data_IF_323378943520
#
_entry.id   IF_323378943520
#
_cell.length_a   1.000
_cell.length_b   1.000
_cell.length_c   1.000
_cell.angle_alpha   90.00
_cell.angle_beta   90.00
_cell.angle_gamma   90.00
#
_symmetry.space_group_name_H-M   'P 1'
#
loop_
_entity.id
_entity.type
_entity.pdbx_description
1 polymer ?
#
# COMPACT_ATOMS: atom_id res chain seq x y z
N UNK A 1 -22.84 -4.10 -6.10
CA UNK A 1 -23.97 -3.99 -5.19
C UNK A 1 -25.15 -3.03 -5.99
N UNK A 2 -24.69 -2.71 -7.34
CA UNK A 2 -25.93 -2.24 -8.10
C UNK A 2 -26.97 -3.43 -8.91
N UNK A 3 -26.43 -4.64 -8.64
CA UNK A 3 -27.21 -5.67 -9.90
C UNK A 3 -27.78 -6.74 -8.76
N UNK A 4 -28.78 -6.82 -8.75
CA UNK A 4 -29.89 -7.69 -7.67
C UNK A 4 -29.38 -9.36 -7.86
N UNK A 5 -28.21 -9.57 -9.54
CA UNK A 5 -28.55 -10.79 -9.96
C UNK A 5 -27.33 -11.42 -9.56
N UNK A 6 -26.33 -10.57 -8.81
CA UNK A 6 -25.23 -11.44 -8.41
C UNK A 6 -25.25 -11.32 -6.72
N UNK A 7 -25.10 -12.88 -6.44
CA UNK A 7 -25.04 -12.96 -4.98
C UNK A 7 -24.01 -12.65 -4.73
N UNK A 8 -23.07 -11.77 -3.76
CA UNK A 8 -21.70 -11.62 -3.07
C UNK A 8 -21.45 -12.75 -1.92
N UNK A 9 -20.63 -13.07 -2.01
CA UNK A 9 -20.01 -14.10 -1.16
C UNK A 9 -18.88 -13.46 -0.03
N UNK A 10 -18.78 -12.01 -0.29
CA UNK A 10 -17.69 -10.99 0.68
C UNK A 10 -18.51 -9.87 0.46
N UNK A 11 -18.00 -9.23 1.44
CA UNK A 11 -18.34 -7.55 1.61
C UNK A 11 -17.33 -7.00 1.33
N UNK A 12 -17.23 -5.41 0.80
CA UNK A 12 -16.05 -4.43 0.51
C UNK A 12 -17.07 -3.23 0.53
N UNK A 13 -16.75 -2.74 1.64
CA UNK A 13 -17.43 -0.63 1.49
C UNK A 13 -16.65 0.12 0.53
N UNK A 14 -16.35 -0.32 -0.30
CA UNK A 14 -15.33 0.71 -1.32
C UNK A 14 -16.31 1.09 -2.99
N UNK A 15 -15.97 1.65 -3.67
CA UNK A 15 -16.22 1.30 -5.16
C UNK A 15 -15.76 -0.08 -5.54
N UNK A 16 -16.33 -0.40 -6.35
CA UNK A 16 -15.47 -1.50 -7.41
C UNK A 16 -14.88 -1.70 -8.38
N UNK A 17 -14.95 -0.23 -8.85
CA UNK A 17 -14.01 -0.15 -10.74
C UNK A 17 -12.99 0.97 -9.85
N UNK A 18 -11.60 0.45 -10.21
CA UNK A 18 -10.70 -0.80 -10.74
C UNK A 18 -10.76 -1.62 -9.20
N UNK A 19 -10.55 -2.43 -9.62
CA UNK A 19 -10.61 -3.99 -8.73
C UNK A 19 -9.01 -3.52 -8.21
N UNK A 20 -8.88 -3.15 -6.94
CA UNK A 20 -7.18 -2.93 -6.12
C UNK A 20 -6.73 -3.75 -5.78
N UNK A 21 -7.36 -5.30 -6.37
CA UNK A 21 -6.98 -6.95 -5.59
C UNK A 21 -6.07 -7.21 -7.34
N UNK A 22 -6.60 -6.70 -8.02
CA UNK A 22 -5.83 -7.23 -9.60
C UNK A 22 -5.11 -6.36 -10.09
N UNK A 23 -5.38 -5.14 -9.44
CA UNK A 23 -3.88 -3.92 -9.99
C UNK A 23 -2.52 -4.33 -9.08
N UNK A 24 -3.06 -4.93 -7.24
CA UNK A 24 -1.66 -4.78 -6.90
C UNK A 24 -1.32 -6.51 -7.12
N UNK A 25 -2.05 -7.38 -7.71
CA UNK A 25 -1.31 -8.80 -7.97
C UNK A 25 -0.52 -8.15 -9.00
N UNK A 26 -1.30 -7.29 -9.94
CA UNK A 26 -0.23 -7.06 -11.27
C UNK A 26 0.89 -6.62 -11.18
N UNK A 27 0.93 -5.71 -9.97
CA UNK A 27 2.66 -5.15 -9.54
C UNK A 27 3.29 -5.51 -9.08
N UNK A 28 2.61 -6.30 -8.04
CA UNK A 28 3.36 -6.83 -7.19
C UNK A 28 3.94 -8.53 -7.72
N UNK A 29 3.58 -9.13 -8.20
CA UNK A 29 3.81 -10.33 -9.36
C UNK A 29 4.64 -10.13 -10.28
N UNK A 30 3.92 -9.10 -10.94
CA UNK A 30 4.71 -8.76 -12.20
C UNK A 30 6.24 -8.30 -11.94
N UNK A 31 6.24 -7.13 -11.23
CA UNK A 31 7.96 -6.92 -10.64
C UNK A 31 8.67 -8.24 -9.82
N UNK A 32 7.86 -9.26 -9.42
CA UNK A 32 8.91 -10.02 -8.87
C UNK A 32 9.26 -10.79 -9.94
N UNK A 33 8.50 -10.98 -11.12
CA UNK A 33 8.70 -11.82 -12.15
C UNK A 33 9.83 -10.99 -13.30
N UNK A 34 9.38 -9.62 -13.17
CA UNK A 34 10.38 -9.00 -13.70
C UNK A 34 12.10 -8.68 -12.88
N UNK A 35 12.15 -8.97 -11.81
CA UNK A 35 13.52 -8.91 -10.88
C UNK A 35 13.99 -10.54 -11.24
N UNK A 36 13.12 -11.54 -11.39
CA UNK A 36 13.89 -12.92 -11.02
C UNK A 36 14.43 -13.60 -12.88
N UNK A 37 13.22 -12.55 -13.97
CA UNK A 37 13.17 -12.72 -15.24
C UNK A 37 13.70 -14.12 -15.57
N UNK A 38 13.04 -15.18 -15.42
CA UNK A 38 13.19 -16.35 -15.32
C UNK A 38 11.66 -16.49 -16.43
N UNK A 39 11.26 -17.29 -17.37
CA UNK A 39 10.24 -17.71 -18.12
C UNK A 39 9.27 -17.87 -17.39
N UNK A 40 9.47 -19.19 -16.72
CA UNK A 40 8.69 -20.16 -15.75
C UNK A 40 8.24 -18.86 -14.52
N UNK A 41 8.95 -18.10 -14.01
CA UNK A 41 8.76 -17.13 -13.11
C UNK A 41 7.03 -16.19 -13.82
N UNK A 42 7.67 -15.50 -15.07
CA UNK A 42 6.48 -15.19 -15.64
C UNK A 42 5.33 -15.65 -15.81
N UNK A 43 5.45 -17.27 -16.44
CA UNK A 43 4.53 -17.78 -16.50
C UNK A 43 3.65 -17.90 -15.21
N UNK A 44 4.02 -18.19 -14.11
CA UNK A 44 3.65 -18.18 -12.67
C UNK A 44 2.68 -16.73 -12.45
N UNK A 45 3.46 -16.14 -12.46
CA UNK A 45 3.13 -14.65 -11.94
C UNK A 45 2.13 -14.57 -12.78
N UNK A 46 1.83 -14.73 -14.04
CA UNK A 46 0.57 -14.25 -14.95
C UNK A 46 -0.65 -15.47 -14.43
N UNK A 47 -0.17 -16.20 -14.06
CA UNK A 47 -0.96 -17.41 -13.04
C UNK A 47 -1.59 -16.82 -12.13
N UNK A 48 -1.11 -16.24 -11.14
CA UNK A 48 -1.26 -16.00 -9.84
C UNK A 48 -2.61 -14.89 -10.37
N UNK A 49 -1.74 -13.50 -11.12
CA UNK A 49 -2.96 -12.38 -11.36
C UNK A 49 -4.26 -12.91 -11.78
N UNK A 50 -3.78 -13.71 -12.79
CA UNK A 50 -5.28 -14.32 -13.63
C UNK A 50 -6.32 -14.89 -12.23
N UNK A 51 -5.71 -16.00 -11.11
CA UNK A 51 -6.52 -16.35 -10.47
C UNK A 51 -7.02 -15.47 -9.48
N UNK A 52 -6.03 -14.70 -8.94
CA UNK A 52 -6.33 -13.33 -8.20
C UNK A 52 -7.65 -12.62 -8.65
N UNK A 53 -7.54 -11.97 -9.62
CA UNK A 53 -8.65 -11.34 -10.84
C UNK A 53 -9.97 -12.53 -10.88
N UNK A 54 -10.04 -13.72 -11.31
CA UNK A 54 -10.86 -14.93 -11.01
C UNK A 54 -11.42 -14.76 -9.60
N UNK A 55 -10.95 -14.72 -8.71
CA UNK A 55 -11.42 -15.21 -7.37
C UNK A 55 -12.15 -13.48 -6.88
N UNK A 56 -12.37 -12.32 -7.93
CA UNK A 56 -12.93 -12.07 -6.89
C UNK A 56 -13.91 -11.69 -8.28
N UNK A 57 -14.10 -12.06 -9.22
CA UNK A 57 -15.44 -12.79 -9.71
C UNK A 57 -16.21 -13.42 -8.89
N UNK A 58 -15.38 -14.72 -8.88
CA UNK A 58 -16.27 -15.41 -7.62
C UNK A 58 -16.97 -15.17 -6.43
N UNK A 59 -16.45 -14.22 -6.32
CA UNK A 59 -16.39 -13.86 -4.56
C UNK A 59 -17.86 -12.81 -4.82
N UNK A 60 -18.61 -12.63 -6.06
CA UNK A 60 -18.97 -11.76 -6.82
C UNK A 60 -19.02 -9.86 -6.10
N UNK A 61 -17.55 -9.60 -6.26
CA UNK A 61 -17.00 -8.22 -5.46
C UNK A 61 -17.02 -7.22 -6.71
N UNK A 62 -16.86 -7.68 -7.77
CA UNK A 62 -16.40 -7.65 -9.12
C UNK A 62 -16.95 -7.58 -10.11
N UNK A 63 -17.30 -6.62 -10.92
CA UNK A 63 -17.89 -7.38 -12.54
C UNK A 63 -16.26 -7.30 -13.42
N UNK A 64 -16.08 -8.16 -15.03
CA UNK A 64 -14.64 -8.11 -15.60
C UNK A 64 -14.50 -7.00 -16.06
N UNK A 65 -15.26 -6.29 -15.88
CA UNK A 65 -14.29 -4.63 -16.76
C UNK A 65 -13.80 -4.10 -15.46
N UNK A 66 -14.33 -4.14 -14.48
CA UNK A 66 -12.74 -3.55 -12.80
C UNK A 66 -11.80 -3.98 -12.66
N UNK A 67 -11.90 -5.71 -13.10
CA UNK A 67 -10.90 -6.79 -13.16
C UNK A 67 -9.95 -6.45 -14.05
N UNK A 68 -10.55 -6.33 -14.91
CA UNK A 68 -9.65 -5.80 -16.44
C UNK A 68 -9.08 -4.41 -16.44
N UNK A 69 -9.51 -3.45 -15.35
CA UNK A 69 -9.25 -1.93 -15.29
C UNK A 69 -8.07 -2.52 -14.50
N UNK A 70 -8.06 -2.87 -13.44
CA UNK A 70 -7.02 -3.27 -12.31
C UNK A 70 -5.95 -3.84 -13.08
N UNK A 71 -5.90 -4.69 -14.27
CA UNK A 71 -5.00 -5.20 -14.37
C UNK A 71 -4.28 -4.38 -14.91
N UNK A 72 -4.79 -3.86 -15.91
CA UNK A 72 -4.62 -2.55 -17.03
C UNK A 72 -3.96 -1.23 -16.35
N UNK A 73 -4.21 -1.46 -14.90
CA UNK A 73 -3.48 0.26 -14.67
C UNK A 73 -2.71 -0.10 -13.41
N UNK A 74 -2.64 -1.71 -13.41
CA UNK A 74 -1.30 -2.21 -12.58
C UNK A 74 -0.14 -2.64 -13.42
N UNK A 75 -0.67 -3.07 -14.82
CA UNK A 75 0.54 -3.51 -15.90
C UNK A 75 1.35 -1.85 -16.15
N UNK A 76 0.19 -0.99 -16.27
CA UNK A 76 1.04 0.64 -16.41
C UNK A 76 1.81 0.89 -15.34
N UNK A 77 1.57 1.27 -14.33
CA UNK A 77 2.50 1.05 -13.04
C UNK A 77 3.28 0.08 -13.20
N UNK A 78 3.68 -1.08 -13.11
CA UNK A 78 4.76 -1.97 -13.21
C UNK A 78 5.77 -1.72 -14.20
N UNK A 79 5.12 -1.00 -15.76
CA UNK A 79 5.98 -1.05 -16.87
C UNK A 79 6.56 0.61 -16.77
N UNK A 80 6.13 1.27 -15.73
CA UNK A 80 6.63 3.17 -15.56
C UNK A 80 7.83 2.79 -14.80
N UNK A 81 7.48 2.06 -13.77
CA UNK A 81 8.27 1.68 -12.53
C UNK A 81 10.29 0.80 -13.47
N UNK A 82 9.73 0.25 -13.72
CA UNK A 82 10.38 -0.79 -14.43
C UNK A 82 11.58 0.48 -15.15
N UNK A 83 10.79 1.15 -15.91
CA UNK A 83 11.58 2.26 -17.15
C UNK A 83 12.29 3.10 -16.48
N UNK A 84 11.17 3.85 -15.09
CA UNK A 84 12.43 4.81 -14.41
C UNK A 84 13.15 4.40 -13.45
N UNK A 85 12.73 3.45 -12.58
CA UNK A 85 13.39 2.89 -11.49
C UNK A 85 14.40 3.40 -11.51
N UNK A 86 15.91 2.70 -11.88
CA UNK A 86 17.09 2.95 -12.18
C UNK A 86 17.62 4.21 -11.80
N UNK A 87 16.86 5.35 -13.09
CA UNK A 87 17.48 6.68 -13.11
C UNK A 87 16.84 7.21 -12.39
N UNK A 88 15.46 7.03 -11.85
CA UNK A 88 15.21 7.84 -10.53
C UNK A 88 16.56 7.34 -9.30
N UNK A 89 16.29 6.07 -9.04
CA UNK A 89 17.02 5.92 -7.83
C UNK A 89 18.61 6.73 -7.90
N UNK A 90 19.12 6.42 -9.28
CA UNK A 90 20.54 6.75 -8.90
C UNK A 90 20.47 8.60 -8.91
N UNK A 91 19.61 9.16 -9.42
CA UNK A 91 19.63 11.07 -9.31
C UNK A 91 19.05 11.26 -8.04
N UNK A 92 17.83 10.29 -7.57
CA UNK A 92 17.58 10.77 -5.78
C UNK A 92 18.96 10.39 -5.12
N UNK A 93 19.87 9.02 -5.41
CA UNK A 93 20.65 8.79 -4.55
C UNK A 93 21.70 10.11 -4.61
N UNK A 94 22.22 10.88 -5.64
CA UNK A 94 23.34 12.30 -5.40
C UNK A 94 22.22 13.28 -4.73
N UNK A 95 21.28 13.71 -4.34
CA UNK A 95 20.78 14.78 -3.58
C UNK A 95 21.05 14.34 -2.29
N UNK A 96 21.51 15.54 -1.47
CA UNK A 96 21.32 15.78 -0.04
C UNK A 96 19.88 15.06 0.59
N UNK A 97 19.81 14.45 2.53
CA UNK A 97 18.98 13.89 2.77
C UNK A 97 18.06 14.54 2.74
N UNK A 98 17.93 16.25 3.08
CA UNK A 98 16.87 16.97 3.17
C UNK A 98 16.32 17.39 1.66
N UNK A 99 16.86 17.05 0.65
CA UNK A 99 16.09 16.87 -0.90
C UNK A 99 15.17 15.91 -0.86
N UNK A 100 16.02 14.58 -0.29
CA UNK A 100 15.41 13.18 -0.78
C UNK A 100 14.13 12.99 0.34
N UNK A 101 14.32 13.45 1.32
CA UNK A 101 12.87 13.91 2.37
C UNK A 101 11.68 14.59 1.91
N UNK A 102 12.53 15.86 1.51
CA UNK A 102 11.20 16.82 0.45
C UNK A 102 10.91 16.23 -0.90
N UNK A 103 11.70 15.33 -1.64
CA UNK A 103 10.71 14.88 -2.69
C UNK A 103 10.05 13.60 -2.24
N UNK A 104 10.41 12.85 -1.60
CA UNK A 104 9.42 11.80 -0.90
C UNK A 104 8.14 12.73 -0.35
N UNK A 105 8.05 13.72 0.33
CA UNK A 105 6.66 14.83 0.51
C UNK A 105 6.20 14.38 -0.41
N UNK A 106 6.83 15.71 -1.16
CA UNK A 106 6.04 15.79 -2.61
C UNK A 106 5.27 14.89 -3.15
N UNK A 107 6.21 13.80 -3.10
CA UNK A 107 5.88 12.73 -3.74
C UNK A 107 4.30 11.99 -3.20
N UNK A 108 4.19 12.17 -2.08
CA UNK A 108 3.48 11.61 -1.28
C UNK A 108 1.99 12.54 -1.20
N UNK A 109 2.27 13.76 -0.82
CA UNK A 109 1.38 15.10 -1.39
C UNK A 109 0.55 15.20 -2.96
N UNK A 110 1.66 15.12 -4.09
CA UNK A 110 0.97 14.77 -5.25
C UNK A 110 -0.30 13.42 -5.38
N UNK A 111 0.21 12.41 -4.76
CA UNK A 111 -0.53 11.26 -4.48
C UNK A 111 -2.21 11.40 -4.20
N UNK A 112 -2.25 12.40 -2.63
CA UNK A 112 -2.72 13.01 -2.13
C UNK A 112 -3.96 13.78 -2.55
N UNK A 113 -2.76 14.69 -3.80
CA UNK A 113 -3.77 15.79 -4.05
C UNK A 113 -4.31 15.38 -5.20
N UNK A 114 -4.02 14.28 -6.41
CA UNK A 114 -4.64 13.59 -7.22
C UNK A 114 -6.05 13.07 -6.93
N UNK A 115 -6.27 13.06 -5.69
CA UNK A 115 -7.31 12.06 -5.03
C UNK A 115 -8.64 12.96 -4.04
N UNK A 116 -7.56 14.23 -4.09
CA UNK A 116 -8.74 15.55 -3.40
C UNK A 116 -9.91 15.57 -4.59
N UNK A 117 -9.20 16.11 -5.58
CA UNK A 117 -10.69 16.71 -7.02
C UNK A 117 -11.40 15.55 -6.67
N UNK A 118 -11.54 13.75 -7.38
CA UNK A 118 -12.61 13.24 -6.92
C UNK A 118 -13.55 13.40 -5.47
N UNK A 119 -12.38 13.42 -4.26
CA UNK A 119 -13.28 13.24 -3.30
C UNK A 119 -14.01 14.56 -2.81
N UNK A 120 -13.33 15.84 -3.55
CA UNK A 120 -14.59 17.06 -3.42
C UNK A 120 -15.51 17.06 -4.70
N UNK A 121 -15.65 16.04 -5.57
CA UNK A 121 -16.37 16.28 -6.63
C UNK A 121 -17.59 15.19 -5.87
N UNK A 122 -17.49 14.41 -5.24
CA UNK A 122 -17.88 13.34 -4.33
C UNK A 122 -18.27 13.03 -3.40
N UNK A 123 -17.96 14.52 -2.26
CA UNK A 123 -18.14 14.31 -1.39
C UNK A 123 -19.89 14.26 -0.67
N UNK A 124 -20.40 15.18 -1.67
CA UNK A 124 -21.97 15.08 -1.58
C UNK A 124 -22.96 14.33 -2.25
N UNK A 125 -22.58 13.17 -2.91
CA UNK A 125 -22.89 12.45 -3.48
C UNK A 125 -23.73 11.44 -2.47
N UNK A 126 -24.79 10.79 -2.59
CA UNK A 126 -25.12 9.91 -1.36
C UNK A 126 -25.12 8.28 -2.57
N UNK A 127 -24.81 7.13 -1.83
CA UNK A 127 -25.44 5.87 -2.05
C UNK A 127 -26.84 5.86 -2.42
N UNK A 128 -27.24 5.62 -3.51
CA UNK A 128 -28.65 4.90 -3.58
C UNK A 128 -29.56 3.97 -2.86
N UNK A 129 -30.49 4.46 -2.28
CA UNK A 129 -31.16 3.17 -1.03
C UNK A 129 -31.45 2.03 -1.69
N UNK A 130 -31.43 1.79 -3.33
CA UNK A 130 -31.20 0.52 -3.48
C UNK A 130 -30.19 -0.46 -3.46
N UNK A 131 -29.03 -0.13 -3.12
CA UNK A 131 -27.59 -0.14 -3.19
C UNK A 131 -27.68 -0.43 -1.88
N UNK A 132 -28.19 0.28 -0.82
CA UNK A 132 -27.65 -0.08 0.35
C UNK A 132 -28.51 -1.39 0.77
N UNK A 133 -29.87 -1.33 0.47
CA UNK A 133 -30.69 -2.53 0.65
C UNK A 133 -30.16 -3.80 -0.28
N UNK A 134 -29.42 -3.58 -1.47
CA UNK A 134 -28.57 -4.93 -1.65
C UNK A 134 -27.81 -5.48 -0.70
N UNK A 135 -26.80 -4.42 -0.48
CA UNK A 135 -25.52 -4.47 0.89
C UNK A 135 -25.90 -5.49 2.04
N UNK A 136 -26.76 -4.62 2.41
CA UNK A 136 -27.27 -5.44 3.81
C UNK A 136 -27.77 -6.79 3.69
N UNK A 137 -28.55 -7.00 2.25
CA UNK A 137 -29.37 -8.27 1.71
C UNK A 137 -28.08 -9.34 1.72
N UNK A 138 -26.99 -8.91 1.56
CA UNK A 138 -25.56 -9.44 1.17
C UNK A 138 -24.73 -9.88 2.49
N UNK A 139 -25.53 -9.40 3.58
CA UNK A 139 -24.38 -9.67 4.65
C UNK A 139 -23.47 -8.56 5.15
N UNK A 140 -23.55 -7.86 4.85
CA UNK A 140 -22.82 -6.12 5.29
C UNK A 140 -23.23 -6.15 6.07
N UNK A 141 -21.94 -5.92 6.78
CA UNK A 141 -22.50 -5.41 8.18
C UNK A 141 -21.99 -3.58 8.80
N UNK A 142 -21.82 -3.56 7.88
CA UNK A 142 -21.54 -1.94 7.82
C UNK A 142 -21.86 -1.53 6.62
N UNK A 143 -22.63 0.00 6.71
CA UNK A 143 -22.72 0.58 5.41
C UNK A 143 -21.92 1.10 4.42
N UNK A 144 -22.16 0.94 3.15
CA UNK A 144 -20.54 0.99 2.39
C UNK A 144 -20.28 2.83 2.07
N UNK A 145 -19.20 2.91 2.97
CA UNK A 145 -18.62 4.07 3.09
C UNK A 145 -17.62 4.36 1.86
N UNK A 146 -17.71 4.82 0.80
CA UNK A 146 -16.70 4.28 -0.58
C UNK A 146 -16.22 5.85 -0.57
N UNK A 147 -16.35 7.06 -0.36
CA UNK A 147 -15.89 8.25 -0.68
C UNK A 147 -15.40 8.59 0.83
N UNK A 148 -14.11 8.12 0.94
CA UNK A 148 -13.33 8.85 2.21
C UNK A 148 -11.82 8.96 1.59
N UNK A 149 -10.85 9.58 2.11
CA UNK A 149 -9.82 10.16 2.02
C UNK A 149 -8.73 9.08 3.40
N UNK A 150 -9.67 7.84 3.63
CA UNK A 150 -8.71 7.34 4.71
C UNK A 150 -7.56 6.22 4.18
N UNK A 151 -7.88 5.77 2.86
CA UNK A 151 -6.85 5.07 1.87
C UNK A 151 -6.15 5.81 1.20
N UNK A 152 -6.10 6.50 0.88
CA UNK A 152 -5.02 7.68 -0.13
C UNK A 152 -4.26 8.42 0.97
N UNK A 153 -4.62 8.76 2.63
CA UNK A 153 -3.67 9.30 3.75
C UNK A 153 -2.99 8.03 3.79
N UNK A 154 -3.53 6.74 4.20
CA UNK A 154 -2.71 5.55 4.81
C UNK A 154 -1.58 5.48 3.92
N UNK A 155 -1.73 5.31 2.63
CA UNK A 155 -1.16 4.75 1.38
C UNK A 155 0.29 6.11 1.22
N UNK A 156 -0.19 7.36 0.96
CA UNK A 156 1.03 8.24 1.21
C UNK A 156 1.30 8.47 1.93
N UNK A 157 1.05 8.13 3.54
CA UNK A 157 1.77 8.74 4.64
C UNK A 157 2.66 7.20 4.71
N UNK A 158 2.59 6.11 4.68
CA UNK A 158 3.56 4.78 4.62
C UNK A 158 4.27 5.50 3.28
N UNK A 159 4.41 5.63 1.89
CA UNK A 159 5.38 5.75 1.18
C UNK A 159 6.13 6.98 1.47
N UNK A 160 5.81 7.91 2.17
CA UNK A 160 6.96 9.48 2.55
C UNK A 160 7.45 9.09 3.62
N UNK A 161 6.76 7.54 5.31
CA UNK A 161 7.78 7.02 5.89
C UNK A 161 8.86 6.18 5.10
N UNK A 162 8.21 5.69 4.45
CA UNK A 162 9.55 4.57 3.66
C UNK A 162 10.35 5.08 3.04
N UNK A 163 10.37 6.06 2.05
CA UNK A 163 11.36 6.84 1.23
C UNK A 163 12.01 7.54 2.40
N UNK A 164 11.72 8.30 3.21
CA UNK A 164 12.34 9.18 4.09
C UNK A 164 12.86 8.55 5.21
N UNK A 165 12.68 7.24 5.38
CA UNK A 165 13.27 6.20 6.52
C UNK A 165 14.36 5.68 5.61
N UNK A 166 14.26 5.19 4.92
CA UNK A 166 15.58 4.73 3.40
C UNK A 166 16.41 5.32 3.12
N UNK A 167 15.92 6.83 3.30
CA UNK A 167 17.01 8.18 2.80
C UNK A 167 17.69 8.34 3.97
N UNK A 168 17.36 7.92 5.21
CA UNK A 168 17.65 8.35 6.58
C UNK A 168 18.98 7.12 6.49
N UNK A 169 18.14 5.83 6.58
CA UNK A 169 19.19 4.66 6.77
C UNK A 169 20.80 4.31 5.96
N UNK A 170 20.17 4.97 4.57
CA UNK A 170 21.48 5.25 4.31
C UNK A 170 22.67 6.00 4.41
N UNK A 171 22.05 7.37 4.86
CA UNK A 171 23.41 7.46 5.49
C UNK A 171 24.23 7.27 6.61
N UNK A 172 23.32 6.22 7.15
CA UNK A 172 23.85 5.37 8.09
C UNK A 172 24.40 3.87 8.01
N UNK A 173 24.73 4.21 6.84
CA UNK A 173 25.67 2.94 6.12
C UNK A 173 24.50 1.82 5.45
N UNK A 174 23.58 2.22 5.78
CA UNK A 174 22.38 1.05 5.54
C UNK A 174 22.62 -0.36 6.31
N UNK A 175 21.99 -0.99 6.00
CA UNK A 175 21.86 -2.41 6.84
C UNK A 175 21.58 -3.72 5.43
N UNK A 176 22.01 -5.01 6.23
CA UNK A 176 22.62 -6.21 5.77
C UNK A 176 21.68 -7.22 5.96
N UNK A 177 20.47 -7.94 5.44
CA UNK A 177 19.80 -8.91 6.05
C UNK A 177 20.35 -10.30 5.92
N UNK A 178 21.55 -10.25 6.05
CA UNK A 178 22.13 -11.49 5.91
C UNK A 178 22.66 -11.96 7.53
N UNK A 179 22.30 -13.04 8.03
CA UNK A 179 23.15 -13.70 9.36
C UNK A 179 22.07 -14.73 9.29
N UNK A 180 22.03 -15.55 10.74
CA UNK A 180 21.57 -17.33 11.05
C UNK A 180 20.60 -16.99 10.75
N UNK A 181 19.29 -18.14 10.73
CA UNK A 181 17.90 -18.09 10.74
C UNK A 181 17.68 -17.52 11.97
N UNK A 182 18.09 -17.99 13.12
CA UNK A 182 17.62 -17.33 13.99
C UNK A 182 17.59 -15.47 13.95
N UNK A 183 18.91 -15.42 13.98
CA UNK A 183 19.28 -13.71 13.19
C UNK A 183 17.62 -13.06 12.37
N UNK A 184 17.22 -14.16 11.87
CA UNK A 184 16.35 -12.99 10.52
C UNK A 184 15.26 -13.62 11.41
N UNK A 185 15.09 -14.66 12.36
CA UNK A 185 13.67 -14.49 13.02
C UNK A 185 13.39 -13.67 14.00
N UNK A 186 14.61 -13.46 14.64
CA UNK A 186 14.38 -12.36 15.64
C UNK A 186 14.11 -11.30 15.13
N UNK A 187 14.20 -10.60 14.05
CA UNK A 187 14.60 -9.94 13.24
C UNK A 187 13.26 -9.47 12.73
N UNK A 188 11.86 -10.60 12.17
CA UNK A 188 11.00 -10.61 11.79
C UNK A 188 9.98 -10.05 13.54
N UNK A 189 10.51 -10.91 14.28
CA UNK A 189 9.62 -10.60 15.42
C UNK A 189 9.52 -9.28 15.86
N UNK A 190 10.56 -8.81 16.14
CA UNK A 190 11.27 -7.49 16.83
C UNK A 190 10.38 -6.39 15.57
N UNK A 191 10.41 -6.66 14.34
CA UNK A 191 10.09 -5.73 13.47
C UNK A 191 8.26 -5.77 12.84
N UNK A 192 7.78 -6.75 13.20
CA UNK A 192 5.95 -6.78 13.35
C UNK A 192 5.56 -6.37 14.85
N UNK A 193 6.50 -6.65 15.84
CA UNK A 193 5.96 -6.25 17.15
C UNK A 193 6.20 -4.82 17.11
N UNK A 194 7.22 -3.78 16.80
CA UNK A 194 7.37 -2.42 16.20
C UNK A 194 6.28 -1.90 15.61
N UNK A 195 5.75 -2.42 14.40
CA UNK A 195 4.72 -2.14 13.54
C UNK A 195 3.25 -2.52 14.54
N UNK A 196 3.28 -3.30 14.67
CA UNK A 196 2.29 -3.68 16.07
C UNK A 196 1.76 -2.87 17.17
N UNK A 197 2.91 -2.29 17.88
CA UNK A 197 2.88 -1.13 18.60
C UNK A 197 2.59 0.07 18.03
N UNK A 198 2.95 0.64 16.80
CA UNK A 198 2.74 2.14 16.02
C UNK A 198 1.05 2.06 15.43
N UNK A 199 0.77 0.79 14.95
CA UNK A 199 -1.01 0.54 15.16
C UNK A 199 -1.27 0.63 15.85
N UNK A 200 -1.76 -0.19 16.81
CA UNK A 200 -2.37 -1.03 17.63
C UNK A 200 -2.34 0.87 18.51
N UNK A 201 -1.47 0.95 19.36
CA UNK A 201 -1.27 2.16 20.27
C UNK A 201 -1.63 3.36 19.36
N UNK A 202 -0.89 3.95 17.92
CA UNK A 202 -1.51 5.38 18.11
C UNK A 202 -2.84 5.33 17.68
N UNK A 203 -3.34 3.74 16.80
CA UNK A 203 -4.88 3.61 16.59
C UNK A 203 -5.49 3.76 17.73
N UNK A 204 -5.34 3.33 19.14
CA UNK A 204 -5.73 3.42 20.14
C UNK A 204 -6.23 4.64 20.59
N UNK A 205 -5.36 5.55 20.74
CA UNK A 205 -5.30 7.38 20.90
C UNK A 205 -5.62 8.28 19.99
N UNK A 206 -5.71 8.00 19.04
CA UNK A 206 -5.70 8.83 17.83
C UNK A 206 -7.77 8.44 17.53
N UNK A 207 -8.18 9.85 17.46
CA UNK A 207 -9.54 10.13 16.66
C UNK A 207 -9.47 9.01 15.33
N UNK A 208 -10.77 8.77 15.40
CA UNK A 208 -11.24 7.75 14.69
C UNK A 208 -12.52 8.86 13.44
N UNK A 209 -12.58 8.95 12.47
CA UNK A 209 -13.93 9.20 11.45
C UNK A 209 -13.16 10.22 10.45
N UNK A 210 -13.70 11.16 9.17
CA UNK A 210 -13.68 11.43 8.24
C UNK A 210 -13.51 13.32 8.29
N UNK A 211 -13.02 13.45 9.47
CA UNK A 211 -12.17 14.91 9.78
C UNK A 211 -11.11 14.98 9.94
N UNK A 212 -10.93 16.70 9.72
CA UNK A 212 -9.49 17.33 9.41
C UNK A 212 -8.29 16.20 10.43
N UNK A 213 -8.40 16.61 11.58
CA UNK A 213 -7.67 16.00 12.82
C UNK A 213 -7.74 14.95 12.63
N UNK A 214 -8.97 13.61 12.67
CA UNK A 214 -8.06 12.39 12.01
C UNK A 214 -7.24 12.35 11.04
N UNK A 215 -7.64 12.67 9.85
CA UNK A 215 -6.77 12.37 8.62
C UNK A 215 -5.47 13.11 8.77
N UNK A 216 -5.10 13.68 9.25
CA UNK A 216 -3.40 14.51 9.75
C UNK A 216 -2.66 13.51 10.63
N UNK A 217 -3.73 13.14 11.94
CA UNK A 217 -2.96 11.96 12.54
C UNK A 217 -2.91 10.22 11.96
N UNK A 218 -3.98 10.23 11.03
CA UNK A 218 -4.20 8.91 10.35
C UNK A 218 -2.23 9.11 9.61
N UNK A 219 -2.23 9.92 8.55
CA UNK A 219 -1.30 10.62 8.08
C UNK A 219 0.39 10.52 8.56
N UNK A 220 0.14 11.11 9.60
CA UNK A 220 1.30 11.04 10.89
C UNK A 220 1.85 9.49 11.30
N UNK A 221 0.27 9.07 11.68
CA UNK A 221 0.93 7.30 12.13
C UNK A 221 1.08 6.56 10.92
N UNK A 222 0.64 6.62 10.13
CA UNK A 222 1.55 5.69 8.58
C UNK A 222 2.46 5.93 8.08
N UNK A 223 3.09 7.17 8.87
CA UNK A 223 4.19 8.23 8.23
C UNK A 223 5.34 7.34 9.22
N UNK A 224 5.01 7.24 10.82
CA UNK A 224 5.61 6.61 11.31
C UNK A 224 5.70 5.43 11.00
N UNK A 225 4.80 4.26 10.78
CA UNK A 225 4.93 2.93 10.18
C UNK A 225 5.80 2.99 9.39
N UNK A 226 5.64 3.60 8.03
CA UNK A 226 6.74 3.53 7.34
C UNK A 226 8.48 3.82 7.38
N UNK A 227 8.36 4.60 8.38
CA UNK A 227 9.69 5.38 9.05
C UNK A 227 10.55 3.99 9.93
N UNK A 228 9.49 3.45 10.37
CA UNK A 228 9.90 2.23 11.33
C UNK A 228 10.37 1.06 10.36
N UNK A 229 9.28 0.86 9.69
CA UNK A 229 9.90 -0.71 8.65
C UNK A 229 11.50 -0.37 7.96
N UNK A 230 11.54 1.28 7.07
CA UNK A 230 12.49 0.71 6.58
C UNK A 230 13.75 1.86 7.26
N UNK A 231 13.50 2.40 8.70
CA UNK A 231 14.87 2.90 9.15
C UNK A 231 14.53 2.74 11.01
N UNK A 232 13.81 2.12 11.20
CA UNK A 232 13.82 2.50 13.04
C UNK A 232 14.16 0.98 13.26
N UNK A 233 13.50 -0.42 12.20
CA UNK A 233 13.35 -1.32 12.76
C UNK A 233 15.34 -1.95 12.51
N UNK A 234 15.87 -1.82 11.03
CA UNK A 234 16.64 -1.65 11.06
C UNK A 234 17.98 -1.40 11.51
N UNK A 235 17.58 -0.22 11.92
CA UNK A 235 18.72 0.65 12.97
C UNK A 235 18.51 -0.38 14.51
N UNK A 236 17.32 -0.51 14.78
CA UNK A 236 17.53 -1.03 16.10
C UNK A 236 18.11 -2.56 15.56
N UNK A 237 17.93 -3.50 14.75
CA UNK A 237 18.38 -4.81 14.64
C UNK A 237 20.23 -4.42 14.52
N UNK A 238 20.63 -3.21 14.04
CA UNK A 238 22.03 -3.10 14.04
C UNK A 238 22.47 -3.07 15.72
N UNK A 239 21.51 -2.00 16.77
CA UNK A 239 22.18 -1.78 17.57
C UNK A 239 22.37 -3.24 18.56
N UNK A 240 21.18 -4.18 18.52
CA UNK A 240 20.90 -5.46 18.63
C UNK A 240 21.99 -6.46 18.38
N UNK A 241 22.62 -6.37 17.64
CA UNK A 241 23.87 -7.35 17.03
C UNK A 241 22.87 -8.39 15.79
N UNK A 242 21.76 -8.08 15.53
CA UNK A 242 20.89 -8.93 15.15
C UNK A 242 20.82 -8.81 13.57
N UNK A 243 21.64 -8.15 13.03
CA UNK A 243 22.24 -7.18 11.71
C UNK A 243 23.80 -6.33 12.03
N UNK A 244 23.99 -6.40 10.55
CA UNK A 244 25.80 -5.37 10.57
C UNK A 244 24.90 -4.41 9.20
N UNK A 245 25.76 -3.69 9.73
CA UNK A 245 25.78 -2.34 9.00
C UNK A 245 26.37 -2.50 7.59
N UNK A 246 26.04 -2.23 6.34
CA UNK A 246 26.74 -2.21 5.17
C UNK A 246 28.18 -0.68 5.64
N UNK A 247 29.39 -1.64 5.68
CA UNK A 247 30.45 -0.58 5.38
C UNK A 247 30.80 -0.28 4.18
N UNK A 248 29.98 0.89 4.18
CA UNK A 248 30.00 1.48 2.83
C UNK A 248 30.71 2.79 2.54
#
# INVERSE_FOLDING_TARGET
>A
WYSPAVKALSAETSFGAPSGHAQIAAGVWGMLAARLNRAWVWGLAIFIIFMIGLSRLYLGVHFPHDVLLGWLMGGFVLWALLRAWDRVAAWVKGQSLGRQIGLAFGFSMLLLLGSVIPYLALQSWELPAAWMANATAAGVDEPPHPITLNGILTTSGTLFGLFAGLAWMNTQGGFSAHGTVNQRALRYVVGVLGVGVLWFGLGAVFPRGDELLPYILRFARYSLVGLWVSAGAPWLFIKLRLAHGLQI
#
